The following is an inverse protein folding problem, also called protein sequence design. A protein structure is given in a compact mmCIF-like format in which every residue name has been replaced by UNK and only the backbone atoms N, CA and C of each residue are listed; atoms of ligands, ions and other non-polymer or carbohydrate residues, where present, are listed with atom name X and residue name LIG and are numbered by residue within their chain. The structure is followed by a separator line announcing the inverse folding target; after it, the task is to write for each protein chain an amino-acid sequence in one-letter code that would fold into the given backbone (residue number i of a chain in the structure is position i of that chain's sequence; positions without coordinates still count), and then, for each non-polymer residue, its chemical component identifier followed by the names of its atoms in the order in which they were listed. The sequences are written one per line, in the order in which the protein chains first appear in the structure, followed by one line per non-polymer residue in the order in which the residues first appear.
data_IF_538610388443
#
_entry.id   IF_538610388443
#
_cell.length_a   1.000
_cell.length_b   1.000
_cell.length_c   1.000
_cell.angle_alpha   90.00
_cell.angle_beta   90.00
_cell.angle_gamma   90.00
#
_symmetry.space_group_name_H-M   'P 1'
#
loop_
_entity.id
_entity.type
_entity.pdbx_description
1 polymer ?
#
# COMPACT_ATOMS: atom_id res chain seq x y z
N UNK A 1 -6.21 19.25 4.32
CA UNK A 1 -5.93 17.77 3.69
C UNK A 1 -5.05 16.77 4.15
N UNK A 2 -5.78 15.78 4.38
CA UNK A 2 -5.13 14.60 5.20
C UNK A 2 -4.01 14.10 3.73
N UNK A 3 -3.63 13.49 4.06
CA UNK A 3 -2.80 12.30 3.16
C UNK A 3 -2.25 10.97 4.15
N UNK A 4 -2.53 10.33 2.62
CA UNK A 4 -2.51 8.97 2.62
C UNK A 4 -1.28 8.31 1.89
N UNK A 5 -0.82 7.29 2.20
CA UNK A 5 -0.07 6.86 1.03
C UNK A 5 -0.18 5.29 0.67
N UNK A 6 -0.09 4.55 -0.39
CA UNK A 6 0.17 3.53 -0.74
C UNK A 6 1.30 3.31 -0.92
N UNK A 7 2.05 1.75 -0.31
CA UNK A 7 3.12 1.08 -0.76
C UNK A 7 2.87 0.00 -1.73
N UNK A 8 3.35 0.18 -3.37
CA UNK A 8 3.52 -0.89 -3.87
C UNK A 8 4.80 -1.82 -3.62
N UNK A 9 4.46 -2.60 -2.94
CA UNK A 9 5.66 -3.09 -2.73
C UNK A 9 6.28 -4.56 -3.81
N UNK A 10 7.05 -4.06 -4.10
CA UNK A 10 7.59 -5.03 -5.40
C UNK A 10 8.69 -5.81 -5.54
N UNK A 11 8.21 -6.86 -5.74
CA UNK A 11 9.49 -7.94 -5.19
C UNK A 11 9.48 -9.62 -6.54
N UNK A 12 10.24 -9.67 -7.49
CA UNK A 12 10.31 -11.11 -8.23
C UNK A 12 8.84 -10.73 -8.69
N UNK A 13 8.69 -10.16 -9.67
CA UNK A 13 7.15 -9.23 -10.27
C UNK A 13 5.91 -9.32 -9.65
N UNK A 14 5.71 -9.51 -7.89
CA UNK A 14 4.79 -9.44 -7.52
C UNK A 14 4.86 -8.51 -6.83
N UNK A 15 3.84 -8.20 -6.20
CA UNK A 15 3.31 -6.97 -5.14
C UNK A 15 2.30 -7.70 -4.09
N UNK A 16 2.77 -6.88 -2.89
CA UNK A 16 2.47 -7.47 -1.64
C UNK A 16 1.02 -6.76 -1.46
N UNK A 17 0.12 -7.90 -0.97
CA UNK A 17 -1.23 -7.04 -0.77
C UNK A 17 -1.61 -7.74 0.84
N UNK A 18 -2.24 -6.70 1.49
CA UNK A 18 -2.64 -7.18 2.89
C UNK A 18 -4.58 -6.78 3.06
N UNK A 19 -4.88 -8.05 4.08
CA UNK A 19 -6.20 -8.43 3.62
C UNK A 19 -6.51 -7.42 5.84
N UNK A 20 -7.22 -6.44 5.72
CA UNK A 20 -8.05 -5.99 7.02
C UNK A 20 -8.52 -6.48 7.54
N UNK A 21 -8.37 -6.32 8.99
CA UNK A 21 -9.32 -6.73 10.08
C UNK A 21 -10.67 -6.47 9.90
N UNK A 22 -11.64 -7.30 9.94
CA UNK A 22 -12.89 -7.21 10.02
C UNK A 22 -13.79 -6.10 11.03
N UNK A 23 -13.12 -4.54 11.22
CA UNK A 23 -13.59 -3.35 11.84
C UNK A 23 -13.67 -2.64 10.39
N UNK A 24 -14.60 -1.33 10.98
CA UNK A 24 -14.49 -0.11 10.24
C UNK A 24 -15.46 -0.38 8.50
N UNK A 25 -15.20 1.05 8.23
CA UNK A 25 -16.61 0.82 6.99
C UNK A 25 -15.58 -0.12 5.97
N UNK A 26 -14.29 -0.55 5.68
CA UNK A 26 -13.55 -1.24 4.86
C UNK A 26 -12.80 -2.73 5.24
N UNK A 27 -13.49 -2.59 6.50
CA UNK A 27 -12.94 -3.60 7.01
C UNK A 27 -13.26 -5.09 6.30
N UNK A 28 -12.05 -6.14 6.17
CA UNK A 28 -12.37 -7.50 5.64
C UNK A 28 -11.80 -7.36 4.33
N UNK A 29 -11.55 -6.13 4.01
CA UNK A 29 -11.06 -6.05 2.06
C UNK A 29 -9.96 -5.97 2.64
N UNK A 30 -9.13 -6.27 1.09
CA UNK A 30 -7.90 -6.49 0.78
C UNK A 30 -7.30 -4.50 0.56
N UNK A 31 -5.66 -4.17 0.43
CA UNK A 31 -5.63 -3.20 0.15
C UNK A 31 -4.15 -3.36 -0.09
N UNK A 32 -3.42 -2.27 -0.49
CA UNK A 32 -1.82 -1.76 -1.13
C UNK A 32 -1.53 -1.75 0.51
N UNK A 33 -0.29 -1.91 0.98
CA UNK A 33 -0.38 -1.86 2.77
C UNK A 33 0.29 -0.31 2.29
N UNK A 34 0.24 0.39 3.64
CA UNK A 34 0.67 1.94 3.34
C UNK A 34 -0.11 2.63 4.76
N UNK A 35 -0.73 3.59 4.93
CA UNK A 35 -1.16 4.51 5.98
C UNK A 35 -0.76 6.10 5.99
N UNK A 36 -1.00 6.82 7.21
CA UNK A 36 -1.21 8.24 6.78
C UNK A 36 -0.07 8.87 7.33
N UNK A 37 0.08 10.35 6.27
CA UNK A 37 1.04 10.81 6.61
C UNK A 37 0.79 11.76 7.74
N UNK A 38 2.35 11.30 9.06
CA UNK A 38 1.49 12.67 9.99
C UNK A 38 2.35 13.85 9.72
N UNK A 39 1.63 15.03 10.52
CA UNK A 39 2.01 16.00 10.31
C UNK A 39 3.38 16.73 10.11
N UNK A 40 4.14 17.01 9.35
CA UNK A 40 5.43 17.44 9.60
C UNK A 40 5.99 16.40 8.83
N UNK A 41 5.53 15.12 8.24
CA UNK A 41 6.62 13.89 8.12
C UNK A 41 6.50 14.15 6.59
N UNK A 42 8.04 13.48 6.22
CA UNK A 42 8.01 13.45 4.31
C UNK A 42 7.39 12.08 4.00
N UNK A 43 6.84 12.18 3.01
CA UNK A 43 5.75 10.88 2.64
C UNK A 43 7.04 9.54 2.51
N UNK A 44 8.28 9.16 2.02
CA UNK A 44 8.97 8.62 2.03
C UNK A 44 9.53 8.35 3.64
N UNK A 45 9.25 8.99 4.71
CA UNK A 45 9.59 9.24 5.92
C UNK A 45 8.45 8.15 6.52
N UNK A 46 7.40 8.24 5.96
CA UNK A 46 6.14 7.74 6.19
C UNK A 46 6.21 6.70 5.93
N UNK A 47 6.41 5.97 4.88
CA UNK A 47 6.86 4.58 4.04
C UNK A 47 7.75 3.99 5.12
N UNK A 48 8.48 4.46 5.43
CA UNK A 48 9.23 3.19 5.53
C UNK A 48 8.87 3.03 7.42
N UNK A 49 8.54 4.59 7.96
CA UNK A 49 8.00 4.15 9.19
C UNK A 49 6.93 2.97 9.18
N UNK A 50 5.63 3.36 8.51
CA UNK A 50 4.68 2.47 7.91
C UNK A 50 5.41 1.14 7.59
N UNK A 51 6.26 0.48 6.91
CA UNK A 51 6.75 -0.60 6.83
C UNK A 51 7.18 -1.26 7.81
N UNK A 52 8.09 -0.32 8.87
CA UNK A 52 8.84 -0.91 9.88
C UNK A 52 7.30 -1.39 10.95
N UNK A 53 6.56 -0.73 11.21
CA UNK A 53 5.42 -0.57 12.17
C UNK A 53 4.63 -2.09 11.80
N UNK A 54 4.19 -2.12 10.55
CA UNK A 54 3.12 -3.02 10.03
C UNK A 54 3.89 -4.08 9.91
N UNK A 55 4.72 -4.31 9.11
CA UNK A 55 5.53 -5.79 8.86
C UNK A 55 7.24 -5.95 8.99
N UNK A 56 7.53 -4.79 10.15
CA UNK A 56 8.97 -5.22 10.94
C UNK A 56 10.02 -5.01 9.82
N UNK A 57 9.64 -4.65 8.73
CA UNK A 57 10.90 -5.00 7.87
C UNK A 57 11.62 -2.97 7.34
N UNK A 58 12.76 -3.14 6.75
CA UNK A 58 13.41 -2.02 6.65
C UNK A 58 12.59 -2.11 4.99
N UNK A 59 12.48 -0.68 4.36
CA UNK A 59 11.54 -0.47 3.60
C UNK A 59 12.00 1.05 2.53
N UNK A 60 12.44 0.53 1.32
CA UNK A 60 12.84 1.74 0.66
C UNK A 60 11.84 2.31 -0.42
N UNK A 61 10.99 3.57 -0.21
CA UNK A 61 10.56 4.31 -1.20
C UNK A 61 10.87 4.67 -2.61
N UNK A 62 10.78 4.70 -3.30
CA UNK A 62 11.27 5.28 -4.94
C UNK A 62 10.50 5.67 -6.05
N UNK A 63 10.00 5.84 -6.73
CA UNK A 63 9.63 6.74 -7.48
C UNK A 63 7.76 6.88 -6.94
N UNK A 64 7.26 7.52 -7.13
CA UNK A 64 5.93 8.42 -7.01
C UNK A 64 5.10 7.76 -8.11
N UNK A 65 4.31 6.85 -8.11
CA UNK A 65 3.66 6.19 -9.70
C UNK A 65 2.44 6.98 -9.83
N UNK A 66 1.40 7.44 -8.39
CA UNK A 66 0.10 8.19 -9.10
C UNK A 66 -0.44 9.39 -7.48
N UNK A 67 -0.91 9.94 -7.78
CA UNK A 67 -1.71 11.12 -6.61
C UNK A 67 -2.63 11.08 -6.68
N UNK A 68 -4.01 11.11 -6.09
CA UNK A 68 -5.02 10.84 -6.39
C UNK A 68 -6.06 11.74 -5.08
N UNK A 69 -6.84 12.45 -5.41
CA UNK A 69 -7.98 12.75 -4.28
C UNK A 69 -8.92 12.55 -4.61
N UNK A 70 -9.38 11.84 -3.19
CA UNK A 70 -11.09 11.09 -2.68
C UNK A 70 -11.71 12.11 -1.02
N UNK A 71 -12.52 11.88 -1.61
CA UNK A 71 -13.63 12.35 0.12
C UNK A 71 -13.96 11.04 0.61
N UNK A 72 -13.72 11.61 2.10
CA UNK A 72 -14.40 10.18 2.31
C UNK A 72 -14.97 10.96 3.88
N UNK A 73 -16.75 10.58 4.77
CA UNK A 73 -17.22 11.44 5.29
C UNK A 73 -16.89 12.82 5.00
N UNK A 74 -17.16 13.89 4.01
CA UNK A 74 -16.72 14.69 4.01
C UNK A 74 -15.28 15.73 3.71
N UNK A 75 -14.73 14.90 4.47
CA UNK A 75 -12.90 15.35 4.22
C UNK A 75 -12.94 14.81 2.43
N UNK A 76 -11.63 15.69 2.74
CA UNK A 76 -10.68 15.51 1.17
C UNK A 76 -9.16 14.69 1.16
N UNK A 77 -8.77 13.70 1.12
CA UNK A 77 -7.44 13.13 1.52
C UNK A 77 -6.80 12.71 0.08
N UNK A 78 -5.62 13.20 0.35
CA UNK A 78 -4.54 12.57 -1.04
C UNK A 78 -4.37 11.34 -0.65
N UNK A 79 -4.20 10.48 -1.60
CA UNK A 79 -3.53 8.83 -1.76
C UNK A 79 -2.29 9.32 -2.73
N UNK A 80 -1.19 9.09 -2.54
CA UNK A 80 -0.36 9.01 -3.19
C UNK A 80 0.31 7.41 -3.31
N UNK A 81 0.52 6.93 -4.13
CA UNK A 81 1.56 5.83 -4.61
C UNK A 81 2.62 5.87 -4.65
N UNK A 82 3.39 4.96 -4.65
CA UNK A 82 4.72 4.70 -4.36
C UNK A 82 4.90 3.63 -4.78
N UNK A 83 6.27 2.97 -5.56
CA UNK A 83 7.03 1.84 -5.97
C UNK A 83 7.58 1.83 -4.62
N UNK A 84 7.97 0.94 -4.02
CA UNK A 84 8.73 0.41 -2.71
C UNK A 84 9.18 -0.96 -2.72
N UNK A 85 10.74 -1.06 -2.33
CA UNK A 85 11.60 -2.38 -2.20
C UNK A 85 11.75 -2.65 -0.81
N UNK A 86 11.47 -4.13 -0.17
CA UNK A 86 11.93 -4.43 0.68
C UNK A 86 13.58 -4.35 0.90
N UNK A 87 14.21 -4.35 2.27
CA UNK A 87 15.86 -4.90 1.64
C UNK A 87 15.52 -6.37 2.39
N UNK A 88 16.28 -6.87 1.80
CA UNK A 88 16.55 -8.78 2.04
C UNK A 88 15.55 -9.63 1.05
N UNK A 89 15.11 -9.94 -0.10
CA UNK A 89 14.08 -10.52 -0.33
C UNK A 89 12.99 -10.77 0.51
N UNK A 90 11.78 -9.69 0.46
CA UNK A 90 10.91 -9.77 1.44
C UNK A 90 9.87 -11.10 1.54
N UNK A 91 9.77 -11.63 -0.28
CA UNK A 91 9.27 -12.74 0.13
C UNK A 91 9.84 -13.95 0.47
N UNK A 92 10.56 -14.00 0.43
CA UNK A 92 10.82 -15.13 2.03
C UNK A 92 10.94 -14.77 3.33
N UNK A 93 10.59 -13.72 3.91
CA UNK A 93 10.36 -13.28 4.97
C UNK A 93 8.81 -13.27 6.01
N UNK A 94 8.88 -14.29 6.42
CA UNK A 94 7.18 -14.22 7.78
C UNK A 94 7.06 -12.78 7.88
N UNK A 95 6.21 -12.21 7.96
CA UNK A 95 5.71 -11.01 8.74
C UNK A 95 4.96 -10.75 9.80
N UNK A 96 4.92 -10.04 10.79
CA UNK A 96 4.38 -9.99 12.22
C UNK A 96 3.19 -9.39 11.61
N UNK A 97 1.85 -9.29 11.57
CA UNK A 97 0.92 -8.19 11.33
C UNK A 97 0.50 -7.79 12.62
N UNK A 98 0.23 -6.53 12.50
CA UNK A 98 -0.60 -5.86 13.57
C UNK A 98 -1.85 -5.00 13.34
N UNK A 99 -2.21 -4.94 11.89
CA UNK A 99 -2.82 -4.29 11.92
C UNK A 99 -4.08 -5.01 10.36
N UNK A 100 -3.62 -6.64 10.30
CA UNK A 100 -3.94 -7.24 8.70
C UNK A 100 -4.03 -8.97 9.76
N UNK A 101 -4.82 -9.19 9.04
CA UNK A 101 -4.86 -11.13 9.43
C UNK A 101 -4.42 -11.47 8.55
N UNK A 102 -4.07 -11.54 7.29
CA UNK A 102 -2.83 -11.71 6.22
C UNK A 102 -2.40 -10.74 5.70
N UNK A 103 -1.37 -11.30 4.29
CA UNK A 103 -1.13 -11.35 3.95
C UNK A 103 -0.39 -12.11 2.42
N UNK A 104 -0.22 -11.49 1.31
CA UNK A 104 -0.22 -12.11 0.01
C UNK A 104 0.82 -11.48 -0.75
N UNK A 105 1.35 -12.40 -2.06
CA UNK A 105 2.19 -11.56 -3.29
C UNK A 105 1.53 -12.05 -3.86
N UNK A 106 1.14 -10.98 -4.64
CA UNK A 106 0.72 -11.60 -5.85
C UNK A 106 0.93 -11.19 -7.49
N UNK A 107 0.37 -11.46 -8.50
CA UNK A 107 0.32 -10.47 -9.28
C UNK A 107 -0.50 -9.18 -9.69
N UNK A 108 0.27 -8.39 -10.15
CA UNK A 108 -0.11 -6.84 -10.18
C UNK A 108 -1.89 -7.23 -10.82
N UNK A 109 -1.67 -7.65 -12.03
CA UNK A 109 -2.97 -7.88 -12.74
C UNK A 109 -4.00 -9.02 -12.28
N UNK A 110 -3.78 -9.57 -10.85
CA UNK A 110 -4.75 -10.51 -10.14
C UNK A 110 -5.29 -9.76 -9.37
N UNK A 111 -5.63 -8.34 -8.96
CA UNK A 111 -5.98 -7.16 -7.94
C UNK A 111 -7.42 -7.58 -8.34
N UNK A 112 -8.67 -7.56 -9.14
CA UNK A 112 -9.81 -7.45 -9.17
C UNK A 112 -10.08 -8.94 -8.52
N UNK A 113 -9.10 -10.04 -8.43
CA UNK A 113 -9.91 -11.02 -8.06
C UNK A 113 -10.02 -11.23 -6.49
N UNK A 114 -9.53 -10.15 -5.62
CA UNK A 114 -9.76 -9.85 -4.27
C UNK A 114 -11.00 -8.23 -3.99
N UNK A 115 -11.43 -8.76 -2.98
CA UNK A 115 -12.30 -7.45 -2.54
C UNK A 115 -11.25 -6.39 -1.77
N UNK A 116 -10.94 -5.42 -2.81
CA UNK A 116 -9.67 -4.16 -2.41
C UNK A 116 -11.09 -3.19 -2.45
N UNK A 117 -10.21 -2.43 -1.39
CA UNK A 117 -10.84 -0.97 -0.72
C UNK A 117 -10.86 0.09 -1.80
N UNK A 118 -11.65 1.01 -1.95
CA UNK A 118 -12.54 1.41 -2.97
C UNK A 118 -11.01 3.24 -3.34
N UNK A 119 -10.93 3.46 -2.26
CA UNK A 119 -9.46 4.31 -2.73
C UNK A 119 -8.10 3.97 -3.60
N UNK A 120 -7.96 2.38 -2.79
CA UNK A 120 -6.69 1.85 -3.58
C UNK A 120 -7.02 1.24 -5.15
N UNK A 121 -8.59 0.87 -5.17
CA UNK A 121 -9.05 0.40 -6.66
C UNK A 121 -8.78 2.15 -7.59
N UNK A 122 -8.64 3.19 -7.32
CA UNK A 122 -8.97 4.41 -8.19
C UNK A 122 -7.10 4.23 -8.80
N UNK A 123 -6.34 4.16 -7.66
CA UNK A 123 -4.88 4.19 -8.17
C UNK A 123 -4.72 2.85 -8.76
N UNK A 124 -5.72 1.54 -8.90
CA UNK A 124 -4.72 0.56 -9.60
C UNK A 124 -4.59 1.00 -11.11
N UNK A 125 -5.28 1.42 -11.86
CA UNK A 125 -4.94 1.58 -12.96
C UNK A 125 -3.54 2.40 -13.59
N UNK A 126 -3.05 3.45 -13.04
CA UNK A 126 -1.62 4.33 -13.04
C UNK A 126 -1.05 2.94 -12.47
N UNK A 127 -0.71 2.08 -11.54
CA UNK A 127 -0.16 1.22 -10.96
C UNK A 127 0.43 -0.04 -11.96
N UNK A 128 -0.96 -0.17 -12.12
CA UNK A 128 -0.53 -1.37 -13.34
C UNK A 128 0.25 -1.03 -14.49
N UNK A 129 -0.03 0.20 -15.28
CA UNK A 129 0.33 0.75 -16.27
C UNK A 129 1.81 1.03 -16.12
N UNK A 130 1.97 1.43 -14.55
CA UNK A 130 3.64 1.90 -14.31
C UNK A 130 4.60 0.33 -14.25
N UNK A 131 3.72 -0.38 -13.38
CA UNK A 131 4.50 -2.08 -13.20
C UNK A 131 4.96 -2.91 -14.62
N UNK A 132 3.62 -2.22 -15.51
CA UNK A 132 4.24 -2.90 -16.86
C UNK A 132 5.02 -2.48 -17.94
N UNK A 133 5.35 -1.33 -17.51
CA UNK A 133 6.80 -0.84 -18.31
C UNK A 133 8.12 -0.86 -17.48
N UNK A 134 8.08 -1.51 -16.57
CA UNK A 134 9.46 -2.13 -15.93
C UNK A 134 9.86 -3.05 -16.24
#
# INVERSE_FOLDING_TARGET
MKKSIACIVYDDEKILIAHRNPVGDMGGRWEFPGGKVEPGEDEKDSIAREMMEEFGVVAEAKEKISSIQFEHRGEIFTLDAYLVVFEHNGMEKSFTLSEHTEYKWINASSVPDYEFVDSDLKIYPSVLEFLSAL
#
